data_IF_672546349082
#
_entry.id   IF_672546349082
#
_cell.length_a   1.000
_cell.length_b   1.000
_cell.length_c   1.000
_cell.angle_alpha   90.00
_cell.angle_beta   90.00
_cell.angle_gamma   90.00
#
_symmetry.space_group_name_H-M   'P 1'
#
loop_
_entity.id
_entity.type
_entity.pdbx_description
1 polymer ?
#
# COMPACT_ATOMS: atom_id res chain seq x y z
N UNK A 1 -4.59 -17.64 -18.10
CA UNK A 1 -5.09 -17.09 -17.01
C UNK A 1 -6.18 -15.94 -16.90
N UNK A 2 -5.45 -15.40 -15.66
CA UNK A 2 -5.53 -13.53 -15.75
C UNK A 2 -5.14 -12.96 -16.89
N UNK A 3 -3.97 -13.55 -17.99
CA UNK A 3 -3.38 -13.03 -18.70
C UNK A 3 -4.21 -13.27 -20.33
N UNK A 4 -5.11 -14.24 -19.82
CA UNK A 4 -5.94 -14.60 -21.33
C UNK A 4 -7.61 -13.78 -21.13
N UNK A 5 -7.86 -13.00 -19.94
CA UNK A 5 -8.88 -12.78 -20.08
C UNK A 5 -8.68 -10.80 -20.14
N UNK A 6 -7.31 -10.72 -19.91
CA UNK A 6 -6.70 -9.16 -20.50
C UNK A 6 -6.88 -8.97 -21.83
N UNK A 7 -6.14 -10.07 -22.85
CA UNK A 7 -5.81 -10.09 -24.28
C UNK A 7 -7.22 -9.70 -24.97
N UNK A 8 -8.01 -10.50 -24.37
CA UNK A 8 -9.77 -10.35 -25.11
C UNK A 8 -10.41 -8.87 -25.12
N UNK A 9 -9.72 -8.29 -24.45
CA UNK A 9 -10.71 -7.13 -24.14
C UNK A 9 -10.13 -6.17 -25.25
N UNK A 10 -9.27 -6.24 -26.53
CA UNK A 10 -9.05 -5.14 -27.32
C UNK A 10 -9.20 -5.42 -28.25
N UNK A 11 -10.27 -6.22 -29.13
CA UNK A 11 -11.27 -6.75 -30.17
C UNK A 11 -12.21 -6.95 -29.70
N UNK A 12 -12.95 -6.39 -29.16
CA UNK A 12 -14.90 -6.32 -29.15
C UNK A 12 -15.17 -4.51 -29.03
N UNK A 13 -16.02 -4.74 -29.91
CA UNK A 13 -16.96 -3.20 -30.27
C UNK A 13 -17.28 -2.23 -29.18
N UNK A 14 -17.02 -1.28 -29.33
CA UNK A 14 -17.13 -0.14 -28.41
C UNK A 14 -18.28 0.27 -27.98
N UNK A 15 -19.51 -0.90 -28.01
CA UNK A 15 -20.94 -0.54 -27.42
C UNK A 15 -20.57 -0.96 -25.90
N UNK A 16 -20.48 -0.31 -24.62
CA UNK A 16 -20.31 -0.14 -23.79
C UNK A 16 -21.41 -1.16 -22.76
N UNK A 17 -21.45 -2.29 -22.16
CA UNK A 17 -22.21 -2.49 -21.73
C UNK A 17 -23.13 -1.48 -20.77
N UNK A 18 -24.15 -0.88 -20.56
CA UNK A 18 -24.98 -0.16 -20.20
C UNK A 18 -24.94 -1.10 -19.04
N UNK A 19 -24.02 -0.13 -18.17
CA UNK A 19 -24.38 -0.23 -16.95
C UNK A 19 -25.78 -0.19 -16.16
N UNK A 20 -26.22 -0.73 -16.18
CA UNK A 20 -28.38 -0.14 -15.71
C UNK A 20 -27.25 0.11 -14.50
N UNK A 21 -27.64 1.52 -14.64
CA UNK A 21 -27.23 2.39 -13.53
C UNK A 21 -28.80 1.88 -12.24
N UNK A 22 -28.10 0.85 -11.43
CA UNK A 22 -29.50 1.08 -10.03
C UNK A 22 -29.75 1.94 -9.38
N UNK A 23 -30.85 2.65 -9.75
CA UNK A 23 -30.91 3.58 -8.64
C UNK A 23 -31.27 3.16 -7.32
N UNK A 24 -30.43 2.87 -6.48
CA UNK A 24 -30.71 2.39 -4.85
C UNK A 24 -31.30 3.55 -4.23
N UNK A 25 -32.40 3.65 -3.97
CA UNK A 25 -33.53 3.96 -2.83
C UNK A 25 -32.41 3.67 -1.70
N UNK A 26 -32.02 4.94 -0.76
CA UNK A 26 -31.65 4.65 0.21
C UNK A 26 -31.54 3.80 1.48
N UNK A 27 -32.73 4.07 1.89
CA UNK A 27 -33.16 3.57 3.20
C UNK A 27 -34.45 2.41 3.05
N UNK A 28 -34.72 1.18 2.27
CA UNK A 28 -35.22 -0.15 2.14
C UNK A 28 -35.44 -0.90 1.41
N UNK A 29 -34.39 -1.16 0.21
CA UNK A 29 -35.40 -1.47 -0.80
C UNK A 29 -34.60 -2.45 -1.65
N UNK A 30 -33.11 -3.29 -1.00
CA UNK A 30 -32.32 -4.18 -1.59
C UNK A 30 -32.58 -5.27 -1.18
N UNK A 31 -33.50 -5.41 -0.28
CA UNK A 31 -34.13 -6.85 0.25
C UNK A 31 -35.28 -7.12 -0.25
N UNK A 32 -36.08 -6.27 -1.01
CA UNK A 32 -37.36 -6.45 -1.80
C UNK A 32 -37.20 -6.48 -3.49
N UNK A 33 -35.50 -5.65 -3.76
CA UNK A 33 -34.99 -6.49 -5.12
C UNK A 33 -34.69 -7.57 -5.29
N UNK A 34 -34.35 -8.75 -3.94
CA UNK A 34 -33.64 -10.05 -4.11
C UNK A 34 -34.85 -10.84 -3.77
N UNK A 35 -36.46 -10.38 -2.98
CA UNK A 35 -37.46 -11.22 -2.43
C UNK A 35 -37.75 -12.27 -3.36
N UNK A 36 -38.03 -11.60 -4.58
CA UNK A 36 -38.72 -12.38 -6.07
C UNK A 36 -38.09 -12.83 -6.47
N UNK A 37 -36.73 -12.63 -6.69
CA UNK A 37 -35.32 -13.85 -7.16
C UNK A 37 -35.66 -15.06 -7.45
N UNK A 38 -35.00 -16.10 -8.59
CA UNK A 38 -35.02 -17.16 -8.28
C UNK A 38 -33.68 -17.86 -7.69
N UNK A 39 -33.35 -18.95 -7.89
CA UNK A 39 -32.17 -19.50 -6.61
C UNK A 39 -31.00 -18.70 -7.59
N UNK A 40 -31.00 -19.45 -8.73
CA UNK A 40 -30.01 -19.04 -9.83
C UNK A 40 -29.41 -17.78 -10.25
N UNK A 41 -30.32 -16.75 -10.20
CA UNK A 41 -30.76 -15.30 -10.18
C UNK A 41 -30.40 -14.74 -9.07
N UNK A 42 -30.21 -15.66 -7.78
CA UNK A 42 -29.52 -15.26 -6.78
C UNK A 42 -28.02 -15.31 -6.67
N UNK A 43 -27.81 -16.64 -6.67
CA UNK A 43 -26.21 -16.80 -7.38
C UNK A 43 -25.22 -15.75 -8.00
N UNK A 44 -26.07 -15.73 -9.21
CA UNK A 44 -25.37 -14.92 -10.21
C UNK A 44 -25.65 -13.49 -9.79
N UNK A 45 -26.16 -12.64 -8.86
CA UNK A 45 -26.45 -11.34 -8.67
C UNK A 45 -25.06 -11.32 -7.47
N UNK A 46 -24.98 -12.49 -6.75
CA UNK A 46 -24.07 -12.45 -5.37
C UNK A 46 -22.45 -12.26 -6.14
N UNK A 47 -22.62 -13.59 -7.09
CA UNK A 47 -21.32 -13.22 -7.45
C UNK A 47 -21.21 -12.09 -8.51
N UNK A 48 -22.31 -11.37 -9.07
CA UNK A 48 -21.46 -9.88 -9.74
C UNK A 48 -21.22 -9.31 -8.57
N UNK A 49 -22.12 -8.89 -7.64
CA UNK A 49 -21.85 -8.18 -6.62
C UNK A 49 -20.51 -8.30 -6.07
N UNK A 50 -20.21 -9.29 -5.76
CA UNK A 50 -18.62 -9.71 -5.31
C UNK A 50 -17.55 -9.18 -6.24
N UNK A 51 -17.79 -9.85 -7.57
CA UNK A 51 -17.29 -8.86 -8.41
C UNK A 51 -16.75 -7.26 -8.56
N UNK A 52 -17.91 -7.04 -8.55
CA UNK A 52 -17.84 -5.70 -8.62
C UNK A 52 -17.15 -4.71 -7.18
N UNK A 53 -17.49 -5.59 -5.88
CA UNK A 53 -16.62 -5.06 -4.75
C UNK A 53 -14.90 -4.90 -5.38
N UNK A 54 -14.76 -6.33 -5.50
CA UNK A 54 -13.03 -6.32 -5.35
C UNK A 54 -12.59 -5.25 -6.51
N UNK A 55 -13.11 -5.11 -7.71
CA UNK A 55 -13.21 -4.34 -8.67
C UNK A 55 -12.82 -2.61 -8.65
N UNK A 56 -14.10 -2.44 -7.73
CA UNK A 56 -14.19 -1.26 -6.76
C UNK A 56 -12.78 -0.58 -5.85
N UNK A 57 -12.99 -2.08 -4.86
CA UNK A 57 -12.03 -1.55 -3.89
C UNK A 57 -10.57 -1.73 -4.24
N UNK A 58 -10.07 -2.44 -5.29
CA UNK A 58 -9.04 -2.17 -5.97
C UNK A 58 -8.78 -0.88 -6.51
N UNK A 59 -9.66 -0.13 -7.34
CA UNK A 59 -9.71 0.86 -7.93
C UNK A 59 -9.48 1.96 -6.59
N UNK A 60 -10.03 1.89 -5.80
CA UNK A 60 -9.94 2.93 -4.66
C UNK A 60 -8.59 2.93 -4.10
N UNK A 61 -8.33 1.31 -3.82
CA UNK A 61 -6.61 1.12 -3.21
C UNK A 61 -5.49 1.75 -3.97
N UNK A 62 -5.66 1.74 -5.44
CA UNK A 62 -4.72 2.35 -6.45
C UNK A 62 -4.66 3.55 -6.48
N UNK A 63 -6.16 4.40 -6.12
CA UNK A 63 -6.18 5.84 -6.74
C UNK A 63 -6.69 6.41 -5.78
N UNK A 64 -7.08 6.13 -4.53
CA UNK A 64 -7.79 6.90 -3.74
C UNK A 64 -8.62 7.69 -4.03
N UNK A 65 -9.21 7.58 -5.13
CA UNK A 65 -11.04 8.32 -5.25
C UNK A 65 -12.05 7.77 -4.75
N UNK A 66 -12.47 8.73 -4.15
CA UNK A 66 -13.63 8.89 -3.60
C UNK A 66 -15.14 7.96 -4.59
N UNK A 67 -14.88 8.38 -5.86
CA UNK A 67 -15.74 7.63 -6.70
C UNK A 67 -15.49 5.66 -6.27
N UNK A 68 -14.64 5.51 -6.79
CA UNK A 68 -14.45 4.34 -6.46
C UNK A 68 -14.85 3.49 -5.13
N UNK A 69 -14.34 4.80 -4.39
CA UNK A 69 -14.69 4.20 -2.79
C UNK A 69 -16.11 3.74 -2.48
N UNK A 70 -16.82 4.85 -3.16
CA UNK A 70 -18.28 4.76 -3.25
C UNK A 70 -19.24 3.30 -3.81
N UNK A 71 -18.72 3.00 -5.54
CA UNK A 71 -18.66 2.23 -5.69
C UNK A 71 -18.59 0.69 -4.66
N UNK A 72 -17.44 0.73 -3.93
CA UNK A 72 -16.87 -0.53 -3.75
C UNK A 72 -18.55 -0.47 -2.28
N UNK A 73 -18.16 0.56 -1.37
CA UNK A 73 -19.05 0.64 -0.40
C UNK A 73 -20.83 -0.08 -0.86
N UNK A 74 -21.21 0.35 -2.06
CA UNK A 74 -22.20 -0.13 -3.10
C UNK A 74 -22.40 -1.48 -3.15
N UNK A 75 -21.40 -1.62 -3.80
CA UNK A 75 -20.88 -3.32 -3.88
C UNK A 75 -21.23 -4.28 -2.71
N UNK A 76 -20.76 -4.12 -1.55
CA UNK A 76 -20.55 -4.67 -0.61
C UNK A 76 -21.88 -4.40 -0.14
N UNK A 77 -22.84 -3.54 0.09
CA UNK A 77 -24.35 -3.52 0.50
C UNK A 77 -25.29 -4.57 -0.38
N UNK A 78 -24.81 -4.78 -1.77
CA UNK A 78 -25.71 -5.68 -2.93
C UNK A 78 -25.03 -7.00 -2.13
N UNK A 79 -23.59 -7.19 -1.76
CA UNK A 79 -23.16 -8.75 -1.94
C UNK A 79 -23.84 -9.19 -0.20
N UNK A 80 -24.06 -7.88 0.35
CA UNK A 80 -24.38 -8.55 1.64
C UNK A 80 -25.89 -9.03 1.56
N UNK A 81 -26.51 -7.69 0.80
CA UNK A 81 -27.79 -8.46 0.54
C UNK A 81 -28.43 -9.23 -0.36
N UNK A 82 -27.45 -9.85 -1.31
CA UNK A 82 -27.67 -11.13 -1.61
C UNK A 82 -27.65 -12.40 -1.30
N UNK A 83 -26.58 -12.44 -0.75
CA UNK A 83 -26.17 -13.25 0.48
C UNK A 83 -27.23 -13.71 1.50
N UNK A 84 -28.07 -12.58 2.31
CA UNK A 84 -28.83 -13.31 3.12
C UNK A 84 -30.18 -13.57 2.30
N UNK A 85 -30.05 -13.03 1.00
CA UNK A 85 -31.56 -14.02 0.25
C UNK A 85 -31.10 -15.00 -0.30
N UNK A 86 -29.43 -15.18 -0.22
CA UNK A 86 -29.72 -16.83 -0.70
C UNK A 86 -29.80 -17.59 1.04
N UNK A 87 -29.37 -17.24 2.25
CA UNK A 87 -29.53 -17.71 3.16
C UNK A 87 -31.21 -18.06 3.43
N UNK A 88 -32.04 -16.93 3.16
CA UNK A 88 -33.43 -17.25 3.28
C UNK A 88 -34.32 -18.11 2.57
N UNK A 89 -33.20 -18.50 1.39
CA UNK A 89 -33.91 -19.68 0.16
C UNK A 89 -33.93 -20.86 0.38
N UNK A 90 -32.24 -20.80 0.84
CA UNK A 90 -31.52 -22.59 1.70
C UNK A 90 -32.90 -22.62 2.98
N UNK A 91 -33.41 -22.54 3.17
CA UNK A 91 -34.44 -22.62 4.79
C UNK A 91 -35.11 -24.08 4.24
N UNK A 92 -35.46 -23.90 2.92
CA UNK A 92 -35.85 -25.52 2.89
C UNK A 92 -35.19 -26.87 2.45
N UNK A 93 -33.96 -26.65 2.38
CA UNK A 93 -32.45 -27.72 2.05
C UNK A 93 -32.22 -28.53 2.98
N UNK A 94 -32.63 -29.79 2.70
CA UNK A 94 -32.40 -30.90 4.03
C UNK A 94 -31.07 -31.40 3.07
N UNK A 95 -30.03 -31.60 2.50
CA UNK A 95 -29.04 -31.98 2.21
C UNK A 95 -27.75 -31.70 3.01
N UNK A 96 -27.61 -32.64 3.93
CA UNK A 96 -26.32 -31.95 5.07
C UNK A 96 -24.97 -31.47 4.51
N UNK A 97 -24.59 -32.11 3.25
CA UNK A 97 -23.57 -30.79 2.04
C UNK A 97 -24.39 -29.46 1.84
N UNK A 98 -24.75 -29.27 1.75
CA UNK A 98 -25.79 -28.46 1.07
C UNK A 98 -25.82 -27.30 2.14
N UNK A 99 -26.16 -27.54 3.48
CA UNK A 99 -26.09 -27.16 4.97
C UNK A 99 -24.34 -26.54 5.17
N UNK A 100 -24.09 -27.57 5.31
CA UNK A 100 -22.40 -27.86 5.76
C UNK A 100 -21.68 -26.56 4.49
N UNK A 101 -21.82 -26.39 3.49
CA UNK A 101 -21.08 -25.32 2.18
C UNK A 101 -21.99 -24.02 2.56
N UNK A 102 -23.50 -24.10 2.81
CA UNK A 102 -24.16 -22.34 3.62
C UNK A 102 -23.04 -21.96 4.48
N UNK A 103 -22.77 -22.62 5.61
CA UNK A 103 -22.33 -22.47 6.84
C UNK A 103 -21.01 -21.61 6.58
N UNK A 104 -19.97 -22.51 5.31
CA UNK A 104 -18.92 -22.12 5.34
C UNK A 104 -18.92 -21.17 3.93
N UNK A 105 -19.50 -20.63 3.39
CA UNK A 105 -20.15 -19.53 2.68
C UNK A 105 -20.59 -18.27 3.36
N UNK A 106 -21.49 -18.74 4.78
CA UNK A 106 -21.42 -17.44 5.47
C UNK A 106 -20.16 -16.76 6.00
N UNK A 107 -19.67 -17.53 6.56
CA UNK A 107 -18.10 -17.53 7.50
C UNK A 107 -17.34 -17.09 6.55
N UNK A 108 -17.14 -17.14 4.93
CA UNK A 108 -16.10 -16.67 4.14
C UNK A 108 -16.72 -15.72 3.92
N UNK A 109 -17.63 -15.42 3.28
CA UNK A 109 -18.08 -14.10 3.21
C UNK A 109 -17.65 -13.03 4.40
N UNK A 110 -18.44 -13.67 5.40
CA UNK A 110 -17.94 -12.27 6.49
C UNK A 110 -16.10 -11.99 6.78
N UNK A 111 -15.58 -12.88 6.65
CA UNK A 111 -14.19 -12.86 6.52
C UNK A 111 -13.62 -12.02 5.30
N UNK A 112 -14.04 -11.75 3.98
CA UNK A 112 -14.01 -11.27 3.04
C UNK A 112 -14.24 -10.09 2.78
N UNK A 113 -15.55 -9.70 3.81
CA UNK A 113 -16.00 -8.25 4.23
C UNK A 113 -15.19 -7.85 4.91
N UNK A 114 -14.46 -8.20 6.02
CA UNK A 114 -13.83 -7.76 7.06
C UNK A 114 -12.29 -7.62 6.46
N UNK A 115 -11.87 -8.47 5.69
CA UNK A 115 -10.34 -8.14 4.66
C UNK A 115 -10.66 -7.07 4.04
N UNK A 116 -11.57 -6.78 3.22
CA UNK A 116 -12.03 -5.70 2.42
C UNK A 116 -12.04 -4.35 2.82
N UNK A 117 -13.06 -4.56 4.08
CA UNK A 117 -12.78 -2.97 5.25
C UNK A 117 -11.19 -2.84 5.64
N UNK A 118 -10.70 -3.98 6.16
CA UNK A 118 -9.33 -3.39 6.44
C UNK A 118 -8.80 -3.28 5.66
N UNK A 119 -8.26 -3.44 4.42
CA UNK A 119 -7.86 -2.88 3.22
C UNK A 119 -8.07 -1.63 2.44
N UNK A 120 -9.42 -1.39 2.62
CA UNK A 120 -9.77 0.06 2.10
C UNK A 120 -9.42 1.26 3.57
N UNK A 121 -9.16 0.16 4.32
CA UNK A 121 -8.52 1.27 5.65
C UNK A 121 -7.27 2.13 5.81
N UNK A 122 -6.42 0.94 5.09
CA UNK A 122 -5.37 1.39 4.67
C UNK A 122 -4.76 2.37 3.47
N UNK A 123 -5.81 3.28 2.93
CA UNK A 123 -6.26 3.83 1.40
C UNK A 123 -5.61 5.48 2.80
N UNK A 124 -4.53 6.03 1.78
CA UNK A 124 -3.77 7.34 2.12
C UNK A 124 -3.28 6.69 3.53
N UNK A 125 -2.99 6.14 4.29
CA UNK A 125 -2.69 6.25 5.47
C UNK A 125 -1.02 5.49 5.20
N UNK A 126 0.05 5.97 6.17
CA UNK A 126 1.41 5.65 5.81
C UNK A 126 1.54 4.00 6.12
N UNK A 127 0.45 3.19 6.91
CA UNK A 127 0.15 1.78 7.44
C UNK A 127 0.55 0.88 5.97
N UNK A 128 -0.26 1.74 4.89
CA UNK A 128 0.48 1.06 3.51
C UNK A 128 1.38 0.93 3.12
N UNK A 129 2.60 1.23 3.15
CA UNK A 129 3.60 1.26 3.06
C UNK A 129 4.50 1.32 4.59
N UNK A 130 5.24 -0.10 4.60
CA UNK A 130 5.63 -0.19 6.35
C UNK A 130 7.10 0.92 5.90
N UNK A 131 7.86 0.49 4.67
CA UNK A 131 8.86 1.40 4.72
C UNK A 131 9.07 3.10 4.43
N UNK A 132 7.66 2.95 4.38
CA UNK A 132 7.64 4.72 4.00
C UNK A 132 7.07 5.17 5.64
N UNK A 133 6.45 4.26 6.39
CA UNK A 133 6.21 4.80 7.88
C UNK A 133 7.32 4.66 8.61
N UNK A 134 8.49 3.62 8.55
CA UNK A 134 9.96 4.11 8.59
C UNK A 134 10.76 5.15 8.68
N UNK A 135 10.92 5.21 7.65
CA UNK A 135 11.32 6.64 6.45
C UNK A 135 10.46 7.55 7.64
N UNK A 136 9.21 8.14 7.42
CA UNK A 136 8.69 9.23 8.01
C UNK A 136 9.08 9.32 9.62
N UNK A 137 9.36 8.13 10.18
CA UNK A 137 9.00 8.54 11.78
C UNK A 137 10.92 8.54 12.29
N UNK A 138 11.98 8.29 11.77
CA UNK A 138 12.91 7.39 11.87
C UNK A 138 13.71 8.45 11.21
N UNK A 139 13.78 8.39 9.87
CA UNK A 139 15.00 8.71 8.45
C UNK A 139 14.69 10.08 8.08
N UNK A 140 13.60 10.73 8.07
CA UNK A 140 13.41 11.80 7.59
C UNK A 140 13.61 13.30 8.56
N UNK A 141 13.39 12.70 10.09
CA UNK A 141 13.93 13.85 10.82
C UNK A 141 15.42 13.35 11.30
N UNK A 142 16.18 12.57 11.09
CA UNK A 142 17.63 12.29 10.96
C UNK A 142 18.15 12.88 9.98
N UNK A 143 17.53 13.22 8.91
CA UNK A 143 17.97 13.67 7.65
C UNK A 143 17.76 15.78 8.14
N UNK A 144 16.62 16.10 8.53
CA UNK A 144 16.53 17.30 9.16
C UNK A 144 17.59 17.66 10.07
N UNK A 145 17.47 17.02 11.49
CA UNK A 145 19.09 17.06 11.73
C UNK A 145 20.26 16.78 10.95
N UNK A 146 20.35 16.26 10.63
CA UNK A 146 21.69 16.35 9.92
C UNK A 146 22.37 17.63 8.99
N UNK A 147 21.17 18.15 8.09
CA UNK A 147 21.07 19.44 7.38
C UNK A 147 21.28 20.00 8.03
N UNK A 148 20.62 20.40 9.47
CA UNK A 148 21.02 21.62 10.40
C UNK A 148 22.80 21.54 10.84
N UNK A 149 22.85 20.38 11.27
CA UNK A 149 24.49 20.29 11.42
C UNK A 149 25.16 20.55 10.63
N UNK A 150 25.15 20.08 9.48
CA UNK A 150 26.09 20.88 8.35
C UNK A 150 25.61 22.27 8.35
N UNK A 151 24.63 23.08 8.38
CA UNK A 151 24.36 24.37 8.37
C UNK A 151 25.23 24.67 8.84
N UNK A 152 25.32 24.39 10.23
CA UNK A 152 26.02 25.17 11.42
C UNK A 152 27.39 25.27 11.56
N UNK A 153 27.67 23.79 10.82
CA UNK A 153 29.36 23.79 10.86
C UNK A 153 29.83 24.52 9.80
N UNK A 154 29.56 24.42 8.65
CA UNK A 154 29.91 25.08 7.40
C UNK A 154 29.79 27.02 8.08
N UNK A 155 28.40 27.52 8.19
CA UNK A 155 28.99 28.35 8.77
C UNK A 155 29.81 29.14 9.93
N UNK A 156 29.81 28.06 11.18
CA UNK A 156 30.95 28.16 11.88
C UNK A 156 32.89 28.20 11.31
N UNK A 157 32.83 27.35 9.83
CA UNK A 157 33.99 27.07 9.55
C UNK A 157 34.22 28.51 8.57
N UNK A 158 33.29 29.04 7.80
CA UNK A 158 33.35 30.44 7.09
C UNK A 158 33.83 31.20 8.18
N UNK A 159 33.59 31.76 9.18
CA UNK A 159 33.60 32.91 10.31
C UNK A 159 35.06 32.52 10.59
N UNK A 160 35.68 31.38 10.43
CA UNK A 160 37.02 30.96 11.18
C UNK A 160 38.06 31.18 9.81
N UNK A 161 38.91 32.77 10.54
CA UNK A 161 40.25 32.65 9.01
C UNK A 161 40.97 31.59 8.95
N UNK A 162 41.04 30.01 9.14
CA UNK A 162 41.51 29.03 9.08
C UNK A 162 41.90 28.47 7.77
N UNK A 163 43.36 28.31 7.27
CA UNK A 163 43.69 27.72 6.12
C UNK A 163 43.18 26.11 5.78
N UNK A 164 43.28 25.63 6.71
CA UNK A 164 42.89 23.79 6.85
C UNK A 164 41.05 23.94 6.61
N UNK A 165 40.51 25.07 6.57
CA UNK A 165 39.30 24.92 5.80
C UNK A 165 37.93 24.25 4.65
N UNK A 166 39.29 24.30 3.66
CA UNK A 166 38.80 23.71 2.21
C UNK A 166 38.09 22.13 2.36
N UNK A 167 39.18 21.05 3.01
CA UNK A 167 38.82 19.84 2.90
C UNK A 167 37.19 19.29 3.99
N UNK A 168 37.23 20.18 4.84
CA UNK A 168 36.14 20.27 5.95
C UNK A 168 34.85 20.97 4.98
N UNK A 169 34.78 22.26 4.55
CA UNK A 169 33.64 22.65 3.77
C UNK A 169 33.30 21.19 2.50
N UNK A 170 34.25 20.88 2.03
CA UNK A 170 33.61 20.11 0.38
C UNK A 170 33.27 19.02 1.28
N UNK A 171 33.77 18.50 2.07
CA UNK A 171 32.75 16.72 2.74
C UNK A 171 31.71 17.26 3.53
N UNK A 172 31.31 18.56 4.27
CA UNK A 172 30.41 18.57 4.81
C UNK A 172 29.62 19.14 3.50
N UNK A 173 29.56 20.02 2.68
CA UNK A 173 28.97 20.53 1.79
C UNK A 173 28.16 19.18 0.67
N UNK A 174 28.99 17.90 0.16
CA UNK A 174 28.65 16.58 -0.15
C UNK A 174 27.72 16.24 0.89
N UNK A 175 28.13 15.98 1.69
CA UNK A 175 27.21 14.82 2.65
C UNK A 175 25.62 15.88 2.80
N UNK A 176 25.85 17.16 3.00
CA UNK A 176 24.83 17.97 2.53
C UNK A 176 23.88 17.56 1.33
N UNK A 177 24.13 17.79 0.76
CA UNK A 177 24.02 17.70 -0.61
C UNK A 177 23.34 16.12 -1.12
N UNK A 178 23.57 14.96 -0.77
CA UNK A 178 23.45 13.76 -0.86
C UNK A 178 22.64 13.42 0.00
N UNK A 179 21.98 14.07 1.26
CA UNK A 179 21.41 14.14 2.50
C UNK A 179 19.91 14.60 1.83
N UNK A 180 19.97 15.29 0.82
CA UNK A 180 19.15 16.54 0.16
C UNK A 180 18.30 15.82 -0.91
N UNK A 181 19.30 15.48 -1.93
CA UNK A 181 18.65 14.06 -3.01
C UNK A 181 17.99 13.06 -2.22
N UNK A 182 18.32 12.29 -1.33
CA UNK A 182 18.05 11.41 -0.72
C UNK A 182 16.88 11.66 -0.19
N UNK A 183 16.47 13.07 0.51
CA UNK A 183 15.33 13.10 1.37
C UNK A 183 14.09 13.50 0.22
N UNK A 184 14.74 14.14 -0.86
CA UNK A 184 13.62 14.09 -2.05
C UNK A 184 13.25 13.24 -2.61
N UNK A 185 13.69 12.26 -2.89
CA UNK A 185 13.94 11.10 -4.02
C UNK A 185 13.58 9.80 -2.88
N UNK A 186 13.66 9.45 -1.71
CA UNK A 186 13.17 8.17 -1.15
C UNK A 186 11.77 8.40 -0.63
N UNK A 187 11.03 8.75 -0.48
CA UNK A 187 9.65 9.16 -0.12
C UNK A 187 8.96 8.89 -1.11
N UNK A 188 9.10 9.38 -2.39
CA UNK A 188 8.64 8.70 -3.54
C UNK A 188 9.13 7.48 -4.44
N UNK A 189 10.22 7.25 -4.50
CA UNK A 189 10.60 5.87 -4.42
C UNK A 189 9.89 4.65 -3.47
N UNK A 190 9.91 5.07 -2.40
CA UNK A 190 9.07 4.09 -1.79
C UNK A 190 7.31 3.95 -1.96
N UNK A 191 7.17 4.38 -2.35
CA UNK A 191 5.60 5.10 -2.54
C UNK A 191 5.72 4.23 -4.05
N UNK A 192 6.23 4.22 -4.80
CA UNK A 192 6.38 3.74 -6.21
C UNK A 192 6.65 1.78 -6.81
N UNK A 193 6.29 1.80 -7.58
CA UNK A 193 6.32 0.77 -7.81
C UNK A 193 7.64 0.29 -8.45
N UNK A 194 8.31 0.88 -8.74
CA UNK A 194 9.60 0.41 -9.09
C UNK A 194 10.56 0.20 -8.25
N UNK A 195 10.96 -1.27 -8.31
CA UNK A 195 12.12 -1.33 -7.25
C UNK A 195 13.55 -1.33 -7.18
N UNK A 196 13.96 -0.48 -8.39
CA UNK A 196 15.47 0.22 -8.94
C UNK A 196 15.31 1.29 -8.27
N UNK A 197 16.62 1.81 -7.62
CA UNK A 197 16.22 3.25 -6.78
C UNK A 197 16.62 4.48 -8.21
N UNK A 198 16.10 5.28 -7.99
CA UNK A 198 16.69 6.28 -9.20
C UNK A 198 17.80 6.30 -8.64
N UNK A 199 19.01 6.74 -9.96
CA UNK A 199 20.40 6.56 -10.44
C UNK A 199 21.05 7.89 -9.42
N UNK A 200 20.16 9.06 -9.59
CA UNK A 200 20.80 10.43 -8.27
C UNK A 200 20.59 10.00 -7.01
N UNK A 201 19.33 9.07 -6.02
CA UNK A 201 19.60 8.66 -4.74
C UNK A 201 19.92 7.21 -4.72
N UNK A 202 20.92 6.74 -5.38
CA UNK A 202 21.69 5.57 -5.12
C UNK A 202 22.63 6.27 -5.02
N UNK A 203 23.41 7.17 -5.79
CA UNK A 203 24.70 7.82 -6.01
C UNK A 203 24.40 8.53 -4.16
N UNK A 204 23.52 8.85 -4.65
CA UNK A 204 24.02 10.02 -2.75
C UNK A 204 23.96 9.10 -1.74
N UNK A 205 23.47 7.79 -2.13
CA UNK A 205 23.63 6.82 -0.72
C UNK A 205 24.36 6.28 -0.51
N UNK A 206 24.72 5.97 -1.68
CA UNK A 206 26.23 5.22 -1.83
C UNK A 206 27.76 6.07 -0.90
N UNK A 207 27.57 7.51 -1.37
CA UNK A 207 28.20 8.96 -0.86
C UNK A 207 28.11 8.81 0.63
N UNK A 208 26.95 8.90 0.85
CA UNK A 208 26.15 8.74 2.63
C UNK A 208 27.10 7.90 3.25
N UNK A 209 26.77 6.44 2.87
CA UNK A 209 27.55 5.42 3.67
C UNK A 209 28.91 5.71 3.69
N UNK A 210 29.56 6.04 3.00
CA UNK A 210 30.87 6.70 3.02
C UNK A 210 31.66 7.53 3.78
N UNK A 211 30.42 8.75 3.92
CA UNK A 211 31.03 10.00 4.76
C UNK A 211 31.17 9.67 6.52
N UNK A 212 30.62 8.46 7.17
CA UNK A 212 31.01 8.41 8.75
C UNK A 212 32.46 8.72 8.61
N UNK A 213 33.50 7.53 7.91
CA UNK A 213 35.08 7.84 8.07
C UNK A 213 35.19 8.43 7.34
N UNK A 214 34.61 9.71 6.30
CA UNK A 214 35.50 11.05 6.03
C UNK A 214 35.29 11.90 7.02
N UNK A 215 33.85 11.83 8.43
CA UNK A 215 33.82 12.83 9.33
C UNK A 215 34.78 12.77 10.26
N UNK A 216 34.66 10.76 10.68
CA UNK A 216 35.98 11.24 11.82
C UNK A 216 37.22 11.08 11.63
N UNK A 217 37.89 11.63 10.32
CA UNK A 217 38.79 12.34 10.22
C UNK A 217 39.06 13.42 9.95
N UNK A 218 38.00 14.56 9.69
CA UNK A 218 37.48 15.98 10.22
C UNK A 218 37.15 16.50 11.35
N UNK A 219 36.87 15.25 12.15
CA UNK A 219 36.55 15.28 14.08
C UNK A 219 37.87 15.89 14.16
N UNK A 220 39.26 14.89 14.73
CA UNK A 220 40.54 14.92 14.77
C UNK A 220 40.95 16.70 14.56
N UNK A 221 40.93 17.66 13.35
CA UNK A 221 41.10 18.79 13.15
C UNK A 221 40.24 20.00 13.79
N UNK A 222 38.88 19.21 14.11
CA UNK A 222 38.13 19.76 14.11
C UNK A 222 38.21 21.15 15.70
N UNK A 223 37.88 22.13 15.87
CA UNK A 223 37.67 23.01 17.18
C UNK A 223 37.14 22.33 17.80
N UNK A 224 36.89 22.32 19.13
CA UNK A 224 36.47 21.51 20.29
C UNK A 224 35.22 22.13 20.42
N UNK A 225 34.45 22.98 20.08
CA UNK A 225 33.21 23.26 20.07
C UNK A 225 32.42 22.48 19.03
N UNK A 226 33.09 21.78 17.94
CA UNK A 226 32.46 21.55 16.53
C UNK A 226 32.61 19.88 16.50
N UNK A 227 33.39 19.61 17.87
CA UNK A 227 33.77 18.02 17.89
C UNK A 227 32.23 17.47 18.14
N UNK A 228 31.54 17.71 18.94
CA UNK A 228 30.51 17.41 19.11
C UNK A 228 29.82 17.31 18.30
N UNK A 229 28.86 18.14 17.52
CA UNK A 229 28.60 18.41 16.25
C UNK A 229 29.04 17.14 15.19
N UNK A 230 30.35 16.64 15.01
CA UNK A 230 30.66 15.62 14.10
C UNK A 230 30.81 14.34 14.59
N UNK A 231 30.20 14.45 15.97
CA UNK A 231 30.18 12.76 16.49
C UNK A 231 28.77 12.41 16.62
N UNK A 232 27.76 13.58 16.39
CA UNK A 232 26.24 13.61 16.43
C UNK A 232 26.05 13.38 15.04
N UNK A 233 26.75 13.89 14.04
CA UNK A 233 26.80 13.88 12.81
C UNK A 233 26.87 12.06 12.32
N UNK A 234 27.78 11.65 12.86
CA UNK A 234 28.39 10.08 12.58
C UNK A 234 27.02 9.47 13.52
N UNK A 235 27.11 9.14 14.39
CA UNK A 235 25.73 8.57 15.18
C UNK A 235 24.47 8.81 14.26
N UNK A 236 24.07 9.82 13.50
CA UNK A 236 22.95 10.23 12.36
C UNK A 236 23.65 9.24 11.32
N UNK A 237 24.65 9.03 10.68
CA UNK A 237 24.75 8.54 9.35
C UNK A 237 24.56 7.19 10.18
N UNK A 238 25.24 6.59 10.60
CA UNK A 238 25.51 4.97 11.39
C UNK A 238 23.83 4.58 11.38
N UNK A 239 23.29 5.13 12.33
CA UNK A 239 21.71 5.11 12.69
C UNK A 239 20.57 4.88 11.59
N UNK A 240 21.05 5.81 10.73
CA UNK A 240 20.03 6.18 9.47
C UNK A 240 20.55 5.31 8.57
N UNK A 241 21.20 4.83 8.10
CA UNK A 241 21.99 3.90 7.01
C UNK A 241 21.63 2.53 7.38
N UNK A 242 21.51 2.44 8.61
CA UNK A 242 20.75 0.72 9.59
C UNK A 242 19.41 1.15 9.06
N UNK A 243 18.88 1.70 9.31
CA UNK A 243 16.97 2.15 8.78
C UNK A 243 16.68 1.93 7.48
N UNK A 244 17.68 2.90 6.46
CA UNK A 244 17.80 2.75 5.46
C UNK A 244 17.62 1.21 4.78
N UNK A 245 18.68 0.70 5.26
CA UNK A 245 18.58 -0.91 4.93
C UNK A 245 17.90 -1.63 5.29
N UNK A 246 17.22 -1.34 6.34
CA UNK A 246 15.50 -2.16 6.64
C UNK A 246 14.56 -1.99 5.99
N UNK A 247 14.88 -0.35 5.34
CA UNK A 247 13.89 -0.18 4.39
C UNK A 247 13.92 -0.32 3.37
N UNK A 248 15.23 -0.81 2.56
CA UNK A 248 15.28 -1.43 1.23
C UNK A 248 15.10 -2.86 1.23
N UNK A 249 15.47 -3.69 2.31
CA UNK A 249 15.02 -4.73 2.37
C UNK A 249 13.82 -5.62 2.23
N UNK A 250 12.47 -4.08 3.14
CA UNK A 250 11.19 -4.13 3.22
C UNK A 250 10.59 -3.68 1.77
N UNK A 251 11.34 -2.84 1.29
CA UNK A 251 10.86 -2.51 -0.39
C UNK A 251 10.92 -3.88 -1.62
N UNK A 252 11.99 -4.73 -1.38
CA UNK A 252 12.51 -6.00 -1.73
C UNK A 252 11.07 -7.07 -1.83
N UNK A 253 10.70 -7.16 -0.62
CA UNK A 253 9.64 -8.23 -0.54
C UNK A 253 8.05 -7.82 -0.99
N UNK A 254 7.51 -9.00 -1.12
CA UNK A 254 5.85 -9.16 -1.27
C UNK A 254 5.11 -8.18 -0.22
N UNK A 255 5.48 -7.71 0.79
CA UNK A 255 5.09 -6.74 1.91
C UNK A 255 4.88 -5.48 1.75
N UNK A 256 5.73 -4.94 0.53
CA UNK A 256 6.57 -3.34 0.42
C UNK A 256 5.17 -2.63 0.37
N UNK A 257 4.05 -2.82 -0.51
CA UNK A 257 2.69 -2.53 -0.07
C UNK A 257 1.74 -3.57 -0.03
N UNK A 258 1.82 -3.20 1.58
CA UNK A 258 0.67 -3.82 2.62
C UNK A 258 -0.57 -4.56 1.85
N UNK A 259 -1.07 -3.54 1.27
CA UNK A 259 -2.38 -3.17 0.80
C UNK A 259 -2.46 -4.53 -0.51
N UNK A 260 -1.64 -4.14 -1.08
CA UNK A 260 -1.47 -5.14 -2.51
C UNK A 260 -1.53 -6.51 -2.20
N UNK A 261 -0.15 -6.60 -1.03
CA UNK A 261 -0.27 -7.96 -0.55
C UNK A 261 -1.63 -8.48 0.10
N UNK A 262 -2.47 -7.70 0.88
CA UNK A 262 -3.63 -7.99 1.77
C UNK A 262 -4.82 -8.58 0.39
N UNK A 263 -4.88 -7.53 -0.56
CA UNK A 263 -5.58 -7.70 -1.24
C UNK A 263 -5.55 -9.38 -2.34
N UNK A 264 -4.14 -9.77 -3.00
CA UNK A 264 -3.76 -11.26 -3.29
C UNK A 264 -3.27 -12.41 -2.60
N UNK A 265 -3.29 -12.54 -0.83
CA UNK A 265 -3.25 -13.24 -0.58
C UNK A 265 -4.36 -13.26 0.60
N UNK A 266 -5.55 -12.49 0.41
CA UNK A 266 -6.63 -12.71 1.47
C UNK A 266 -8.15 -12.50 0.84
N UNK A 267 -7.90 -11.55 0.12
CA UNK A 267 -9.12 -11.00 -0.74
C UNK A 267 -9.59 -11.84 -1.66
N UNK A 268 -8.35 -12.03 -2.45
CA UNK A 268 -8.74 -12.70 -4.12
C UNK A 268 -8.48 -13.98 -3.44
N UNK A 269 -8.32 -14.78 -2.41
CA UNK A 269 -8.54 -16.01 -2.08
C UNK A 269 -9.67 -16.29 -1.76
N UNK A 270 -10.82 -15.49 -0.84
CA UNK A 270 -11.66 -15.73 -0.31
C UNK A 270 -12.75 -15.14 -1.17
N UNK A 271 -12.74 -14.63 -2.12
CA UNK A 271 -13.73 -14.12 -3.09
C UNK A 271 -13.62 -15.54 -3.67
N UNK A 272 -12.47 -16.14 -4.72
CA UNK A 272 -12.48 -17.24 -5.14
C UNK A 272 -13.30 -18.20 -4.78
N UNK A 273 -13.03 -18.55 -3.08
CA UNK A 273 -13.72 -19.53 -2.55
C UNK A 273 -14.91 -19.52 -2.62
N UNK A 274 -15.70 -18.67 -2.23
CA UNK A 274 -16.88 -18.11 -2.55
C UNK A 274 -17.71 -18.34 -4.22
N UNK A 275 -17.05 -18.15 -5.04
CA UNK A 275 -16.95 -18.75 -6.61
C UNK A 275 -17.24 -19.85 -7.14
N UNK A 276 -16.58 -20.55 -6.32
CA UNK A 276 -16.69 -22.07 -6.34
C UNK A 276 -17.82 -22.55 -5.61
N UNK A 277 -17.83 -22.36 -4.48
CA UNK A 277 -19.40 -22.78 -3.73
C UNK A 277 -20.30 -22.60 -4.38
N UNK A 278 -21.02 -20.97 -5.04
CA UNK A 278 -22.24 -20.50 -6.05
C UNK A 278 -21.83 -21.52 -7.26
N UNK A 279 -20.57 -21.70 -7.90
CA UNK A 279 -21.05 -22.63 -8.99
C UNK A 279 -21.07 -24.05 -8.97
N UNK A 280 -20.75 -24.66 -7.63
CA UNK A 280 -21.57 -25.94 -6.78
C UNK A 280 -22.47 -25.71 -7.00
N UNK A 281 -23.56 -25.03 -6.25
CA UNK A 281 -25.06 -24.42 -5.89
C UNK A 281 -25.34 -25.06 -7.47
N UNK A 282 -25.30 -23.89 -8.52
CA UNK A 282 -25.81 -24.09 -9.95
C UNK A 282 -25.05 -25.17 -10.68
N UNK A 283 -24.80 -25.92 -10.24
CA UNK A 283 -24.27 -27.17 -11.15
C UNK A 283 -25.25 -28.06 -10.78
N UNK A 284 -25.47 -28.20 -9.34
CA UNK A 284 -26.86 -29.64 -8.64
C UNK A 284 -27.91 -28.82 -9.03
N UNK A 285 -28.52 -27.67 -9.70
CA UNK A 285 -30.40 -27.24 -9.62
C UNK A 285 -30.40 -28.03 -11.04
#
# INVERSE_FOLDING_TARGET
MLADYMRNAQGRDTSAPQTAAFDVDPEGNLARLFASRGHDALLADNAAANEASLIALRGYVLTGSVGFKTEWQRSVQLFEASQNAIVKNSRGWTDGRQLLQLTEFRRTSEELLAEERTLASFVGTPNRFPGLRLYDEEVAPAFDEALRLCDLMLQSIMTSNGSDSASSVDALARLRGDVRTMRAGLALFLRSRVMTMPIEVEAAYESFQTSGGVLAGLRAKARPGDQAKFDRLAELIQSTDKNLQQIFALKRTSRWDYADYVFRQKVLPLSAKISVTLGEWGAGS
#
